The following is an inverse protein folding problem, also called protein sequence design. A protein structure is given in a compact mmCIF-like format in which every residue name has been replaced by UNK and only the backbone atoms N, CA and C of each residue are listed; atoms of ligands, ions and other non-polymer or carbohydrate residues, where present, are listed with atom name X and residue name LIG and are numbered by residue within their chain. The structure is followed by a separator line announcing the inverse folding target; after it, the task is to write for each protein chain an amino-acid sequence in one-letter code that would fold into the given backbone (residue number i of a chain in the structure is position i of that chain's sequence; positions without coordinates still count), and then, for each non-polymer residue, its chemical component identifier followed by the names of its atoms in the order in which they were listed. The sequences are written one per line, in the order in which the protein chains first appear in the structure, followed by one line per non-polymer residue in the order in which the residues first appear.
data_IF_159506924353
#
_entry.id   IF_159506924353
#
_cell.length_a   1.000
_cell.length_b   1.000
_cell.length_c   1.000
_cell.angle_alpha   90.00
_cell.angle_beta   90.00
_cell.angle_gamma   90.00
#
_symmetry.space_group_name_H-M   'P 1'
#
loop_
_entity.id
_entity.type
_entity.pdbx_description
1 polymer ?
#
# COMPACT_ATOMS: atom_id res chain seq x y z
N UNK A 1 -19.58 0.28 -60.31
CA UNK A 1 -19.93 1.06 -59.08
C UNK A 1 -20.06 0.25 -57.93
N UNK A 2 -19.07 -0.03 -56.91
CA UNK A 2 -19.36 -0.46 -55.69
C UNK A 2 -20.16 0.65 -54.91
N UNK A 3 -21.39 -0.07 -54.30
CA UNK A 3 -21.99 0.50 -53.38
C UNK A 3 -20.92 1.24 -52.40
N UNK A 4 -20.35 2.33 -51.79
CA UNK A 4 -20.62 3.00 -51.07
C UNK A 4 -21.31 2.20 -49.83
N UNK A 5 -21.47 1.76 -49.21
CA UNK A 5 -22.02 1.61 -48.12
C UNK A 5 -21.72 2.54 -47.22
N UNK A 6 -22.52 3.22 -46.44
CA UNK A 6 -22.42 4.00 -45.48
C UNK A 6 -21.63 4.14 -44.49
N UNK A 7 -20.77 4.36 -43.75
CA UNK A 7 -19.78 4.21 -42.95
C UNK A 7 -20.05 3.91 -41.62
N UNK A 8 -19.95 3.32 -41.29
CA UNK A 8 -20.76 2.00 -39.97
C UNK A 8 -20.37 2.84 -38.78
N UNK A 9 -21.77 3.67 -38.35
CA UNK A 9 -21.28 4.13 -37.18
C UNK A 9 -21.32 3.66 -36.10
N UNK A 10 -19.48 3.79 -35.37
CA UNK A 10 -19.06 2.95 -34.56
C UNK A 10 -20.31 2.71 -32.68
N UNK A 11 -20.54 1.98 -32.39
CA UNK A 11 -21.65 1.92 -30.93
C UNK A 11 -20.27 1.47 -29.74
N UNK A 12 -20.14 2.22 -28.88
CA UNK A 12 -19.56 2.25 -27.69
C UNK A 12 -20.60 2.10 -26.33
N UNK A 13 -20.24 0.55 -25.64
CA UNK A 13 -20.88 0.44 -24.72
C UNK A 13 -20.44 -0.51 -23.83
N UNK A 14 -21.13 -0.95 -22.79
CA UNK A 14 -20.24 -2.07 -21.70
C UNK A 14 -21.42 -3.32 -22.24
N UNK A 15 -20.34 -4.61 -22.12
CA UNK A 15 -20.59 -5.69 -21.94
C UNK A 15 -19.71 -6.81 -20.66
N UNK A 16 -20.70 -6.93 -19.77
CA UNK A 16 -19.84 -7.44 -18.76
C UNK A 16 -18.98 -6.51 -18.10
N UNK A 17 -17.62 -6.72 -17.90
CA UNK A 17 -16.35 -6.13 -17.50
C UNK A 17 -15.47 -5.23 -18.50
N UNK A 18 -15.84 -5.40 -19.69
CA UNK A 18 -15.35 -4.90 -20.84
C UNK A 18 -15.90 -3.62 -21.38
N UNK A 19 -15.30 -2.77 -22.33
CA UNK A 19 -15.42 -2.21 -22.96
C UNK A 19 -16.16 -2.61 -24.53
N UNK A 20 -17.02 -2.24 -25.04
CA UNK A 20 -17.82 -2.91 -26.31
C UNK A 20 -17.84 -2.54 -27.25
N UNK A 21 -17.12 -2.59 -28.49
CA UNK A 21 -17.03 -1.49 -29.66
C UNK A 21 -17.79 -2.52 -30.53
N UNK A 22 -18.94 -1.97 -31.50
CA UNK A 22 -19.62 -3.01 -32.46
C UNK A 22 -19.46 -1.73 -33.90
N UNK A 23 -18.64 -2.47 -34.66
CA UNK A 23 -18.48 -2.23 -35.94
C UNK A 23 -17.35 -2.61 -36.41
N UNK A 24 -16.23 -1.99 -37.28
CA UNK A 24 -15.08 -1.97 -38.11
C UNK A 24 -13.95 -1.23 -36.81
N UNK A 25 -13.39 -2.10 -36.38
CA UNK A 25 -12.28 -1.59 -35.17
C UNK A 25 -10.88 -2.23 -35.56
N UNK A 26 -10.62 -2.38 -36.80
CA UNK A 26 -9.08 -2.93 -36.99
C UNK A 26 -8.28 -2.14 -36.73
N UNK A 27 -8.46 -0.86 -37.00
CA UNK A 27 -7.23 0.06 -36.61
C UNK A 27 -7.12 0.55 -34.95
N UNK A 28 -8.51 0.38 -34.37
CA UNK A 28 -7.94 0.29 -32.87
C UNK A 28 -7.38 -1.69 -32.15
N UNK A 29 -7.96 -1.90 -33.14
CA UNK A 29 -7.09 -3.69 -32.56
C UNK A 29 -5.15 -3.58 -32.78
N UNK A 30 -4.97 -2.95 -33.43
CA UNK A 30 -3.60 -2.82 -33.31
C UNK A 30 -2.79 -1.61 -32.19
N UNK A 31 -3.91 -1.14 -31.60
CA UNK A 31 -3.00 0.14 -30.45
C UNK A 31 -3.82 -0.56 -29.41
N UNK A 32 -4.35 -1.25 -28.92
CA UNK A 32 -5.08 -1.48 -27.51
C UNK A 32 -4.73 -3.08 -27.41
N UNK A 33 -4.37 -3.54 -26.41
CA UNK A 33 -5.29 -5.20 -26.32
C UNK A 33 -6.54 -5.36 -26.08
N UNK A 34 -6.98 -6.23 -26.89
CA UNK A 34 -7.97 -6.29 -27.41
C UNK A 34 -8.65 -8.03 -27.64
N UNK A 35 -9.87 -8.26 -27.32
CA UNK A 35 -10.49 -9.76 -28.00
C UNK A 35 -11.80 -9.42 -28.63
N UNK A 36 -11.48 -10.25 -29.89
CA UNK A 36 -12.94 -10.13 -31.01
C UNK A 36 -13.63 -11.40 -30.89
N UNK A 37 -14.98 -10.93 -30.86
CA UNK A 37 -16.67 -11.84 -31.08
C UNK A 37 -16.90 -11.40 -32.33
N UNK A 38 -17.29 -11.66 -33.50
CA UNK A 38 -17.71 -11.41 -34.40
C UNK A 38 -17.42 -10.17 -34.92
N UNK A 39 -18.91 -9.45 -34.56
CA UNK A 39 -18.91 -7.73 -34.81
C UNK A 39 -18.40 -7.18 -33.96
N UNK A 40 -18.15 -8.10 -32.76
CA UNK A 40 -17.85 -6.83 -31.26
C UNK A 40 -16.31 -7.21 -31.00
N UNK A 41 -15.38 -6.11 -30.83
CA UNK A 41 -14.13 -5.83 -30.02
C UNK A 41 -14.52 -5.10 -29.20
N UNK A 42 -13.92 -6.20 -27.97
CA UNK A 42 -13.57 -5.64 -25.92
C UNK A 42 -12.54 -5.25 -25.86
N UNK A 43 -12.52 -4.15 -25.29
CA UNK A 43 -11.22 -3.45 -24.92
C UNK A 43 -11.26 -3.16 -23.24
N UNK A 44 -10.27 -3.01 -22.77
CA UNK A 44 -10.11 -2.59 -21.21
C UNK A 44 -10.89 -1.11 -21.29
N UNK A 45 -11.94 -0.72 -20.05
CA UNK A 45 -12.32 0.46 -19.91
C UNK A 45 -11.28 1.51 -19.81
N UNK A 46 -10.29 1.41 -18.66
CA UNK A 46 -9.41 1.94 -18.66
C UNK A 46 -8.93 3.05 -19.93
N UNK A 47 -9.49 2.12 -21.31
CA UNK A 47 -8.85 2.34 -22.59
C UNK A 47 -9.49 3.60 -23.52
N UNK A 48 -10.81 3.79 -22.53
CA UNK A 48 -11.79 4.79 -22.95
C UNK A 48 -11.70 5.59 -23.66
N UNK A 49 -11.33 6.48 -23.24
CA UNK A 49 -10.43 8.10 -23.62
C UNK A 49 -9.50 7.92 -24.96
N UNK A 50 -8.43 7.27 -24.50
CA UNK A 50 -7.13 6.90 -25.75
C UNK A 50 -8.13 6.54 -26.94
N UNK A 51 -9.20 5.42 -26.98
CA UNK A 51 -9.98 4.95 -28.05
C UNK A 51 -10.61 6.32 -28.66
N UNK A 52 -11.29 6.90 -27.93
CA UNK A 52 -12.22 7.70 -28.17
C UNK A 52 -11.70 9.00 -29.05
N UNK A 53 -10.30 9.32 -28.28
CA UNK A 53 -9.45 10.11 -29.19
C UNK A 53 -8.97 9.76 -30.53
N UNK A 54 -8.25 8.56 -30.94
CA UNK A 54 -8.30 7.71 -31.99
C UNK A 54 -9.49 7.87 -33.23
N UNK A 55 -10.55 7.37 -32.57
CA UNK A 55 -11.68 7.33 -33.02
C UNK A 55 -12.26 9.26 -33.93
N UNK A 56 -11.91 9.84 -33.32
CA UNK A 56 -12.18 11.32 -33.41
C UNK A 56 -10.84 11.80 -34.29
N UNK A 57 -9.47 11.69 -34.16
CA UNK A 57 -8.82 11.51 -35.34
C UNK A 57 -8.86 11.21 -36.75
N UNK A 58 -9.06 9.90 -36.85
CA UNK A 58 -9.93 9.04 -37.60
C UNK A 58 -10.98 9.74 -38.62
N UNK A 59 -11.77 10.63 -38.10
CA UNK A 59 -12.96 11.15 -38.37
C UNK A 59 -13.85 10.18 -38.50
N UNK A 60 -14.19 9.24 -37.74
CA UNK A 60 -15.16 8.37 -37.85
C UNK A 60 -16.39 8.70 -36.41
N UNK A 61 -17.48 8.49 -37.07
CA UNK A 61 -18.75 8.62 -36.82
C UNK A 61 -19.08 7.30 -35.47
N UNK A 62 -19.22 7.93 -34.13
CA UNK A 62 -19.87 6.80 -33.12
C UNK A 62 -20.94 7.36 -32.24
N UNK A 63 -21.30 5.99 -31.39
CA UNK A 63 -22.21 6.37 -30.78
C UNK A 63 -21.95 5.81 -29.24
N UNK A 64 -21.73 6.72 -28.29
CA UNK A 64 -21.95 5.85 -26.86
C UNK A 64 -23.22 5.47 -26.29
N UNK A 65 -23.16 4.40 -26.00
CA UNK A 65 -24.44 3.81 -24.77
C UNK A 65 -24.43 3.78 -23.47
N UNK A 66 -23.81 4.87 -22.68
CA UNK A 66 -23.62 5.26 -21.64
C UNK A 66 -23.46 6.47 -21.11
N UNK A 67 -23.95 7.23 -20.31
CA UNK A 67 -23.65 8.61 -19.64
C UNK A 67 -22.06 8.68 -18.75
N UNK A 68 -21.75 9.61 -18.91
CA UNK A 68 -20.74 10.18 -17.75
C UNK A 68 -20.42 11.56 -17.78
N UNK A 69 -20.11 12.23 -16.79
CA UNK A 69 -20.04 13.50 -15.79
C UNK A 69 -18.96 13.40 -15.12
N UNK A 70 -17.71 14.14 -15.26
CA UNK A 70 -17.00 14.03 -14.47
C UNK A 70 -16.50 15.38 -12.62
N UNK A 71 -17.24 16.54 -14.38
CA UNK A 71 -17.11 17.83 -13.52
C UNK A 71 -17.76 17.67 -11.71
N UNK A 72 -17.07 18.45 -10.72
CA UNK A 72 -17.96 19.13 -9.50
C UNK A 72 -18.75 20.05 -9.62
N UNK A 73 -20.33 20.37 -9.09
CA UNK A 73 -21.19 20.78 -9.54
C UNK A 73 -20.30 22.68 -9.21
N UNK A 74 -20.78 23.57 -10.35
CA UNK A 74 -20.38 24.91 -9.26
C UNK A 74 -20.54 25.39 -7.98
N UNK A 75 -21.36 25.07 -7.56
CA UNK A 75 -21.31 25.45 -5.86
C UNK A 75 -20.29 24.46 -5.15
N UNK A 76 -19.89 23.33 -5.78
CA UNK A 76 -18.95 22.62 -4.83
C UNK A 76 -17.50 23.51 -4.66
N UNK A 77 -17.23 23.97 -3.42
CA UNK A 77 -16.12 24.87 -2.95
C UNK A 77 -15.46 23.92 -2.18
N UNK A 78 -13.91 24.13 -2.18
CA UNK A 78 -13.35 23.80 -1.38
C UNK A 78 -12.21 25.01 -0.35
N UNK A 79 -11.81 24.66 1.13
CA UNK A 79 -11.55 25.98 1.70
C UNK A 79 -10.31 24.94 2.15
N UNK A 80 -9.23 25.52 1.77
CA UNK A 80 -7.79 25.11 2.09
C UNK A 80 -7.39 25.19 3.21
N UNK A 81 -7.18 24.19 4.08
CA UNK A 81 -6.34 24.41 5.76
C UNK A 81 -4.92 23.93 5.42
N UNK A 82 -4.40 24.26 4.64
CA UNK A 82 -2.77 23.46 4.17
C UNK A 82 -1.72 24.52 3.36
N UNK A 83 -0.53 24.49 3.48
CA UNK A 83 0.48 24.69 2.75
C UNK A 83 1.49 23.64 2.40
N UNK A 84 1.76 23.67 0.94
CA UNK A 84 2.90 22.67 0.59
C UNK A 84 3.89 22.79 1.01
N UNK A 85 4.92 21.89 1.19
CA UNK A 85 6.09 22.08 1.50
C UNK A 85 6.90 22.18 0.29
N UNK A 86 7.65 22.54 -0.25
CA UNK A 86 8.05 22.54 -1.78
C UNK A 86 8.83 21.45 -3.06
N UNK A 87 9.04 20.03 -1.77
CA UNK A 87 8.51 19.05 -2.80
C UNK A 87 7.80 18.41 -3.12
N UNK A 88 6.48 18.36 -2.18
CA UNK A 88 4.89 18.49 -2.17
C UNK A 88 4.53 19.51 -3.29
N UNK A 89 4.77 20.25 -3.96
CA UNK A 89 4.99 21.22 -4.50
C UNK A 89 5.16 20.87 -5.98
N UNK A 90 6.60 20.57 -6.26
CA UNK A 90 7.07 19.87 -7.03
C UNK A 90 6.68 18.12 -7.35
N UNK A 91 5.89 17.56 -6.53
CA UNK A 91 5.23 16.49 -6.81
C UNK A 91 4.15 16.13 -7.73
N UNK A 92 3.16 17.20 -7.18
CA UNK A 92 1.84 17.84 -7.73
C UNK A 92 1.96 18.33 -9.45
N UNK A 93 3.29 19.62 -9.72
CA UNK A 93 3.44 19.66 -10.56
C UNK A 93 4.05 18.60 -11.73
N UNK A 94 4.92 17.46 -11.61
CA UNK A 94 5.56 16.52 -12.09
C UNK A 94 4.18 15.63 -12.44
N UNK A 95 3.59 15.06 -11.54
CA UNK A 95 2.41 14.47 -11.53
C UNK A 95 0.99 15.41 -12.95
N UNK A 96 0.78 16.68 -12.51
CA UNK A 96 -0.16 17.78 -13.72
C UNK A 96 0.65 17.53 -15.31
N UNK A 97 2.08 17.33 -15.34
CA UNK A 97 2.52 17.71 -16.52
C UNK A 97 2.78 16.41 -17.19
N UNK A 98 2.68 15.37 -16.50
CA UNK A 98 2.66 13.96 -17.01
C UNK A 98 0.66 13.13 -17.28
N UNK A 99 0.57 14.35 -17.79
CA UNK A 99 -0.71 13.87 -18.67
C UNK A 99 -1.87 13.64 -17.71
N UNK A 100 -1.48 13.62 -16.27
CA UNK A 100 -2.66 13.84 -15.09
C UNK A 100 -3.02 12.30 -14.73
N UNK A 101 -1.49 11.22 -14.78
CA UNK A 101 -1.39 10.26 -14.63
C UNK A 101 0.01 9.65 -14.07
N UNK A 102 0.07 9.05 -12.95
CA UNK A 102 1.70 8.63 -12.56
C UNK A 102 1.61 7.85 -11.02
N UNK A 103 2.71 7.56 -10.34
CA UNK A 103 3.38 6.99 -9.37
C UNK A 103 3.82 8.24 -8.34
N UNK A 104 3.23 8.51 -7.57
CA UNK A 104 4.73 9.24 -6.41
C UNK A 104 4.74 8.06 -5.66
N UNK A 105 5.71 8.15 -5.23
CA UNK A 105 6.96 7.11 -4.11
C UNK A 105 7.14 7.98 -3.73
N UNK A 106 6.67 7.96 -1.97
CA UNK A 106 7.38 8.94 -0.85
C UNK A 106 7.04 8.59 0.37
N UNK A 107 8.06 8.46 1.06
CA UNK A 107 7.71 7.92 2.65
C UNK A 107 6.07 8.11 3.30
N UNK A 108 5.98 7.07 4.40
CA UNK A 108 5.13 7.79 5.58
C UNK A 108 5.83 9.00 6.17
N UNK A 109 4.41 9.51 6.45
CA UNK A 109 4.92 10.83 7.05
C UNK A 109 5.43 12.53 5.73
N UNK A 110 5.58 11.67 4.77
CA UNK A 110 5.67 12.88 3.81
C UNK A 110 4.64 13.50 3.41
N UNK A 111 3.22 13.75 3.69
CA UNK A 111 2.31 14.12 3.44
C UNK A 111 1.46 13.65 2.50
N UNK A 112 1.43 12.25 1.62
CA UNK A 112 0.97 11.36 0.45
C UNK A 112 -0.69 12.16 0.30
N UNK A 113 -1.12 12.08 1.41
CA UNK A 113 -2.63 12.76 1.35
C UNK A 113 -2.78 14.02 0.88
N UNK A 114 -2.05 14.59 1.42
CA UNK A 114 -1.98 16.48 1.48
C UNK A 114 -1.21 16.49 -0.07
N UNK A 115 -0.92 16.04 -0.80
CA UNK A 115 -0.64 16.35 -2.30
C UNK A 115 -1.55 15.97 -3.30
N UNK A 116 -2.45 14.44 -2.53
CA UNK A 116 -3.76 14.35 -3.12
C UNK A 116 -4.89 15.18 -3.15
N UNK A 117 -5.05 15.75 -1.82
CA UNK A 117 -5.75 16.87 -1.55
C UNK A 117 -5.88 18.37 -2.31
N UNK A 118 -3.79 18.17 -2.31
CA UNK A 118 -3.99 19.77 -3.50
C UNK A 118 -4.67 19.49 -5.04
N UNK A 119 -4.24 17.83 -5.74
CA UNK A 119 -4.69 17.76 -6.93
C UNK A 119 -6.57 17.71 -7.10
N UNK A 120 -6.86 17.17 -6.08
CA UNK A 120 -8.67 17.26 -5.98
C UNK A 120 -9.09 18.23 -6.41
N UNK A 121 -8.60 20.00 -5.10
CA UNK A 121 -8.74 20.67 -5.25
C UNK A 121 -8.33 21.68 -6.52
N UNK A 122 -7.10 21.31 -7.20
CA UNK A 122 -6.70 22.47 -8.74
C UNK A 122 -7.65 21.25 -9.69
N UNK A 123 -8.05 19.80 -9.92
CA UNK A 123 -8.77 19.53 -10.65
C UNK A 123 -10.46 19.49 -10.62
N UNK A 124 -10.85 20.03 -10.10
CA UNK A 124 -12.11 19.68 -9.10
C UNK A 124 -13.53 19.05 -9.96
N UNK A 125 -12.62 17.64 -10.46
CA UNK A 125 -13.57 16.57 -10.83
C UNK A 125 -14.20 15.63 -9.50
N UNK A 126 -15.41 14.68 -9.98
CA UNK A 126 -15.26 13.79 -9.34
C UNK A 126 -14.47 12.86 -8.97
N UNK A 127 -14.04 12.53 -7.84
CA UNK A 127 -13.01 11.59 -7.47
C UNK A 127 -13.67 10.38 -6.48
N UNK A 128 -12.87 9.11 -6.94
CA UNK A 128 -12.74 7.86 -6.37
C UNK A 128 -11.26 7.88 -5.49
N UNK A 129 -11.38 7.58 -4.12
CA UNK A 129 -10.33 7.49 -3.63
C UNK A 129 -10.12 6.35 -2.96
N UNK A 130 -9.48 5.15 -3.53
CA UNK A 130 -9.35 3.74 -3.33
C UNK A 130 -8.47 3.34 -1.94
N UNK A 131 -8.83 2.73 -0.76
CA UNK A 131 -8.20 2.11 0.40
C UNK A 131 -7.41 1.19 0.63
N UNK A 132 -6.87 0.72 1.48
CA UNK A 132 -6.79 -0.58 1.98
C UNK A 132 -8.05 -1.35 3.09
N UNK A 133 -8.17 -0.31 3.99
CA UNK A 133 -8.73 -0.29 5.33
C UNK A 133 -9.88 0.56 5.49
N UNK A 134 -10.90 0.25 6.30
CA UNK A 134 -11.71 1.13 6.97
C UNK A 134 -11.38 2.12 7.88
N UNK A 135 -10.11 2.07 8.49
CA UNK A 135 -9.21 2.72 8.91
C UNK A 135 -8.97 4.29 8.42
N UNK A 136 -8.36 3.58 7.43
CA UNK A 136 -7.95 4.60 6.83
C UNK A 136 -8.95 5.67 5.84
N UNK A 137 -9.84 4.61 5.22
CA UNK A 137 -11.40 5.58 4.78
C UNK A 137 -11.39 6.41 5.83
N UNK A 138 -11.62 6.41 7.01
CA UNK A 138 -11.95 7.16 8.46
C UNK A 138 -11.08 8.25 8.19
N UNK A 139 -9.85 8.11 8.11
CA UNK A 139 -8.98 8.46 8.18
C UNK A 139 -9.20 10.03 6.66
N UNK A 140 -8.92 9.52 5.77
CA UNK A 140 -9.15 10.19 4.41
C UNK A 140 -10.51 10.99 4.73
N UNK A 141 -11.55 10.54 5.02
CA UNK A 141 -13.35 11.27 5.15
C UNK A 141 -11.99 12.70 6.39
N UNK A 142 -11.95 12.17 7.23
CA UNK A 142 -11.48 13.30 8.19
C UNK A 142 -10.47 14.30 7.87
N UNK A 143 -9.54 14.03 6.82
CA UNK A 143 -8.83 14.94 6.60
C UNK A 143 -8.94 15.43 5.07
N UNK A 144 -10.56 15.22 4.35
CA UNK A 144 -11.50 15.84 3.62
C UNK A 144 -11.96 17.04 4.20
N UNK A 145 -12.40 16.50 4.99
CA UNK A 145 -13.22 17.40 6.45
C UNK A 145 -12.22 18.97 6.73
N UNK A 146 -11.27 18.19 7.17
CA UNK A 146 -10.36 19.35 7.94
C UNK A 146 -9.58 20.19 7.08
N UNK A 147 -8.86 19.63 5.78
CA UNK A 147 -8.05 20.30 5.31
C UNK A 147 -8.90 21.16 3.51
N UNK A 148 -9.91 20.33 3.57
CA UNK A 148 -10.72 21.00 2.31
C UNK A 148 -11.87 21.55 2.61
N UNK A 149 -12.85 21.39 3.94
CA UNK A 149 -13.42 22.07 4.10
C UNK A 149 -14.85 21.48 3.75
N UNK A 150 -14.72 20.41 3.54
CA UNK A 150 -16.23 19.57 2.94
C UNK A 150 -16.72 19.21 4.03
N UNK A 151 -18.45 19.37 3.79
CA UNK A 151 -19.28 18.77 4.99
C UNK A 151 -18.98 16.91 4.80
N UNK A 152 -19.35 16.23 5.77
CA UNK A 152 -19.57 14.89 5.72
C UNK A 152 -20.69 14.44 4.87
N UNK A 153 -21.61 14.85 4.77
CA UNK A 153 -22.69 14.81 3.90
C UNK A 153 -22.26 14.82 2.60
N UNK A 154 -20.87 15.72 2.07
CA UNK A 154 -20.36 15.56 0.38
C UNK A 154 -19.34 14.59 -0.22
N UNK A 155 -19.91 13.23 1.13
CA UNK A 155 -18.05 12.42 1.01
C UNK A 155 -19.26 11.42 1.08
N UNK A 156 -18.56 10.72 -0.18
CA UNK A 156 -19.45 9.51 -0.24
C UNK A 156 -18.39 7.96 0.39
N UNK A 157 -19.11 7.13 1.00
CA UNK A 157 -18.32 6.17 1.73
C UNK A 157 -18.55 4.95 1.45
N UNK A 158 -18.17 3.72 0.26
CA UNK A 158 -18.17 2.51 0.33
C UNK A 158 -17.27 1.36 0.87
N UNK A 159 -18.20 0.97 2.04
CA UNK A 159 -17.34 -0.45 2.42
C UNK A 159 -17.81 -0.61 4.27
N UNK A 160 -17.69 -1.07 4.77
CA UNK A 160 -18.02 -1.68 6.07
C UNK A 160 -19.47 -1.79 5.63
N UNK A 161 -20.20 -2.23 5.22
CA UNK A 161 -21.86 -1.83 4.95
C UNK A 161 -22.24 -0.89 4.70
N UNK A 162 -21.70 -0.07 4.11
CA UNK A 162 -21.93 1.05 3.69
C UNK A 162 -21.58 1.28 2.27
N UNK A 163 -22.67 2.10 1.44
CA UNK A 163 -22.72 1.67 0.26
C UNK A 163 -23.37 3.46 -0.34
N UNK A 164 -22.63 4.65 0.38
CA UNK A 164 -23.10 5.75 -0.50
C UNK A 164 -21.80 6.52 -1.09
N UNK A 165 -22.62 6.54 -2.45
CA UNK A 165 -21.74 7.46 -3.78
C UNK A 165 -22.20 9.08 -3.81
N UNK A 166 -21.30 9.21 -3.73
CA UNK A 166 -20.94 11.20 -3.69
C UNK A 166 -19.73 11.70 -4.78
N UNK A 167 -19.65 12.75 -5.41
CA UNK A 167 -19.02 13.25 -5.79
C UNK A 167 -17.41 12.91 -5.81
N UNK A 168 -17.16 13.03 -4.18
CA UNK A 168 -15.98 12.79 -3.87
C UNK A 168 -16.21 10.97 -2.89
N UNK A 169 -15.71 10.11 -3.43
CA UNK A 169 -16.02 8.94 -2.50
C UNK A 169 -14.78 8.15 -2.32
N UNK A 170 -14.59 7.49 -1.12
CA UNK A 170 -14.01 6.83 -0.41
C UNK A 170 -14.23 5.46 -0.09
N UNK A 171 -13.32 4.29 -0.79
CA UNK A 171 -13.90 3.06 -1.06
C UNK A 171 -12.57 2.32 -0.72
N UNK A 172 -13.32 0.92 -0.10
CA UNK A 172 -12.18 -0.06 0.24
C UNK A 172 -11.62 -0.55 -1.03
N UNK A 173 -10.58 -1.24 -1.05
CA UNK A 173 -9.92 -1.86 -2.31
C UNK A 173 -11.25 -3.12 -2.67
N UNK A 174 -11.68 -4.19 -1.59
CA UNK A 174 -12.38 -4.86 -1.86
C UNK A 174 -13.85 -4.48 -2.41
N UNK A 175 -14.69 -3.71 -2.14
CA UNK A 175 -15.36 -2.84 -2.34
C UNK A 175 -15.35 -2.47 -4.13
N UNK A 176 -14.72 -1.44 -3.94
CA UNK A 176 -14.31 -1.21 -5.34
C UNK A 176 -13.55 -2.36 -6.35
N UNK A 177 -13.24 -3.18 -6.16
CA UNK A 177 -13.33 -4.67 -6.89
C UNK A 177 -14.53 -5.25 -7.41
N UNK A 178 -15.38 -5.24 -5.97
CA UNK A 178 -16.69 -5.56 -6.29
C UNK A 178 -17.72 -5.13 -6.96
N UNK A 179 -17.55 -3.76 -6.96
CA UNK A 179 -18.39 -2.70 -7.32
C UNK A 179 -18.21 -2.41 -8.45
N UNK A 180 -16.81 -2.45 -9.41
CA UNK A 180 -16.73 -1.86 -10.57
C UNK A 180 -17.69 -1.36 -11.65
N UNK A 181 -18.05 -2.79 -11.95
CA UNK A 181 -19.43 -2.68 -12.95
C UNK A 181 -20.63 -0.94 -12.78
N UNK A 182 -20.82 -1.26 -11.26
CA UNK A 182 -21.63 0.14 -11.25
C UNK A 182 -21.35 1.75 -10.72
N UNK A 183 -19.72 1.82 -10.60
CA UNK A 183 -19.19 3.16 -10.03
C UNK A 183 -17.88 3.45 -11.44
N UNK A 184 -18.00 2.24 -12.70
CA UNK A 184 -16.93 2.40 -13.57
C UNK A 184 -17.19 4.09 -13.98
N UNK A 185 -18.23 4.54 -14.54
CA UNK A 185 -18.61 5.90 -15.09
C UNK A 185 -18.65 7.06 -14.38
N UNK A 186 -18.65 6.88 -13.00
CA UNK A 186 -19.09 8.08 -12.05
C UNK A 186 -17.81 9.16 -11.78
N UNK A 187 -16.79 8.82 -12.22
CA UNK A 187 -15.46 9.52 -11.65
C UNK A 187 -14.38 9.91 -12.35
N UNK A 188 -14.02 10.59 -12.74
CA UNK A 188 -12.61 11.61 -13.29
C UNK A 188 -11.45 11.00 -13.29
N UNK A 189 -11.42 11.09 -11.10
CA UNK A 189 -10.35 10.71 -10.80
C UNK A 189 -10.14 9.65 -10.14
N UNK A 190 -9.13 8.56 -10.45
CA UNK A 190 -9.00 7.84 -9.52
C UNK A 190 -7.37 7.84 -8.34
N UNK A 191 -7.93 7.98 -7.61
CA UNK A 191 -6.79 7.24 -6.52
C UNK A 191 -6.71 6.21 -5.96
N UNK A 192 -5.23 5.67 -6.26
CA UNK A 192 -4.87 4.37 -5.53
C UNK A 192 -4.12 4.52 -3.87
N UNK A 193 -4.42 5.14 -2.67
CA UNK A 193 -3.78 4.94 -1.71
C UNK A 193 -3.23 3.42 -1.19
N UNK A 194 -1.55 3.49 -0.92
CA UNK A 194 -1.00 2.00 -0.97
C UNK A 194 -1.35 1.22 -2.13
N UNK A 195 -1.23 1.41 -3.05
CA UNK A 195 -0.85 1.31 -4.37
C UNK A 195 -0.06 0.15 -4.72
N UNK A 196 0.57 -0.44 -3.75
CA UNK A 196 1.28 -2.01 -3.90
C UNK A 196 -0.01 -2.87 -3.77
N UNK A 197 -1.16 -2.83 -3.12
CA UNK A 197 -2.08 -3.59 -2.76
C UNK A 197 -2.57 -3.78 -4.22
N UNK A 198 -2.67 -3.28 -5.54
CA UNK A 198 -2.80 -4.04 -7.10
C UNK A 198 -2.42 -5.08 -7.40
N UNK A 199 -0.79 -4.97 -6.92
CA UNK A 199 -0.56 -6.27 -6.98
C UNK A 199 -0.73 -7.94 -6.79
N UNK A 200 -1.94 -7.74 -6.33
CA UNK A 200 -2.67 -9.33 -6.14
C UNK A 200 -3.69 -9.34 -7.55
N UNK A 201 -3.75 -10.41 -7.56
CA UNK A 201 -4.38 -10.73 -9.50
C UNK A 201 -5.86 -10.35 -9.24
N UNK A 202 -6.50 -10.55 -7.92
CA UNK A 202 -8.02 -9.99 -7.58
C UNK A 202 -8.29 -8.81 -7.79
N UNK A 203 -7.17 -7.34 -7.59
CA UNK A 203 -7.50 -6.12 -7.50
C UNK A 203 -7.45 -5.57 -9.10
N UNK A 204 -6.62 -6.06 -9.78
CA UNK A 204 -6.02 -5.52 -10.92
C UNK A 204 -7.42 -4.83 -12.03
N UNK A 205 -8.34 -5.48 -11.55
CA UNK A 205 -10.13 -4.99 -12.33
C UNK A 205 -10.33 -3.35 -11.43
N UNK A 206 -9.75 -2.96 -10.63
CA UNK A 206 -9.71 -1.94 -10.59
C UNK A 206 -8.97 -0.78 -11.27
N UNK A 207 -7.94 -1.02 -11.78
CA UNK A 207 -6.71 -0.46 -12.90
C UNK A 207 -7.50 -0.49 -14.12
N UNK A 208 -7.92 -1.85 -14.13
CA UNK A 208 -8.65 -1.77 -15.82
C UNK A 208 -10.15 -1.35 -16.02
N UNK A 209 -10.95 -1.55 -15.16
CA UNK A 209 -12.63 -1.49 -15.39
C UNK A 209 -13.35 -0.24 -14.77
N UNK A 210 -12.37 1.00 -14.66
CA UNK A 210 -12.60 2.60 -14.70
C UNK A 210 -12.36 3.24 -15.50
N UNK A 211 -13.08 3.68 -16.69
CA UNK A 211 -13.15 5.29 -17.34
C UNK A 211 -12.24 6.21 -17.10
N UNK A 212 -11.81 6.23 -15.78
CA UNK A 212 -11.33 7.44 -15.14
C UNK A 212 -9.99 7.82 -16.14
N UNK A 213 -9.83 9.34 -16.64
CA UNK A 213 -8.74 9.44 -17.33
C UNK A 213 -8.12 9.96 -16.15
N UNK A 214 -8.31 10.71 -15.42
CA UNK A 214 -6.75 10.97 -14.63
C UNK A 214 -6.52 9.88 -13.51
N UNK A 215 -5.15 9.59 -13.27
CA UNK A 215 -5.01 8.55 -12.16
C UNK A 215 -3.48 8.95 -11.64
N UNK A 216 -3.82 8.65 -10.11
CA UNK A 216 -2.79 8.95 -8.84
C UNK A 216 -2.86 7.62 -8.59
N UNK A 217 -1.35 7.12 -8.23
CA UNK A 217 -0.89 5.68 -7.71
C UNK A 217 -0.34 6.42 -6.16
N UNK A 218 -0.68 6.11 -4.85
CA UNK A 218 0.28 6.56 -3.91
C UNK A 218 1.43 5.58 -3.04
N UNK A 219 2.31 5.43 -3.06
CA UNK A 219 2.84 4.55 -2.09
C UNK A 219 4.18 4.56 -1.51
N UNK A 220 4.74 4.33 -0.19
CA UNK A 220 5.84 4.27 0.26
C UNK A 220 6.98 3.70 -0.09
N UNK A 221 6.42 2.44 -1.26
CA UNK A 221 7.53 1.50 -1.40
C UNK A 221 6.96 1.07 -2.76
N UNK A 222 7.77 0.94 -3.88
CA UNK A 222 7.68 -0.16 -5.03
C UNK A 222 8.92 -0.80 -5.08
N UNK A 223 9.05 -2.16 -5.39
CA UNK A 223 9.83 -2.56 -5.87
C UNK A 223 9.77 -2.61 -7.55
N UNK A 224 10.69 -2.22 -8.23
CA UNK A 224 10.65 -2.24 -9.36
C UNK A 224 11.00 -2.86 -10.37
N UNK A 225 11.25 -4.24 -9.79
CA UNK A 225 11.23 -5.66 -9.94
C UNK A 225 9.67 -6.17 -9.54
N UNK A 226 8.92 -6.25 -8.59
CA UNK A 226 8.16 -6.83 -8.89
C UNK A 226 7.00 -6.64 -9.49
N UNK A 227 5.95 -7.54 -9.49
CA UNK A 227 5.31 -7.49 -10.29
C UNK A 227 4.19 -6.74 -10.22
N UNK A 228 4.01 -5.70 -9.19
CA UNK A 228 3.30 -4.60 -8.71
C UNK A 228 3.52 -3.28 -9.23
N UNK A 229 4.84 -2.74 -9.33
CA UNK A 229 5.38 -1.77 -10.19
C UNK A 229 4.83 -2.18 -11.96
N UNK A 230 5.18 -3.24 -12.35
CA UNK A 230 4.88 -3.86 -14.25
C UNK A 230 3.89 -3.70 -13.86
N UNK A 231 2.93 -3.97 -13.06
CA UNK A 231 0.74 -3.82 -12.99
C UNK A 231 0.31 -2.26 -12.96
N UNK A 232 0.89 -1.40 -12.42
CA UNK A 232 0.69 -0.16 -12.19
C UNK A 232 1.02 0.42 -13.40
N UNK A 233 2.35 0.56 -14.07
CA UNK A 233 2.75 0.82 -14.93
C UNK A 233 1.91 0.80 -16.33
N UNK A 234 1.38 -0.77 -16.75
CA UNK A 234 1.12 -1.42 -17.49
C UNK A 234 -0.98 -1.26 -17.43
N UNK A 235 -1.34 -0.75 -16.72
CA UNK A 235 -2.42 -0.70 -16.26
C UNK A 235 -3.03 0.97 -16.14
N UNK A 236 -2.13 1.79 -16.83
CA UNK A 236 -2.89 3.23 -16.85
C UNK A 236 -2.48 4.34 -15.74
N UNK A 237 -1.53 3.92 -14.98
CA UNK A 237 -0.46 4.87 -14.09
C UNK A 237 0.78 5.49 -14.86
N UNK A 238 1.09 4.75 -16.01
CA UNK A 238 2.24 5.44 -16.41
C UNK A 238 3.24 5.04 -16.10
N UNK A 239 3.99 5.81 -15.17
CA UNK A 239 5.64 6.05 -14.42
C UNK A 239 5.43 6.63 -13.17
N UNK A 240 6.86 6.57 -12.37
CA UNK A 240 7.09 6.72 -11.50
C UNK A 240 7.34 8.32 -11.93
N UNK A 241 6.19 9.52 -11.09
CA UNK A 241 6.42 10.65 -11.88
C UNK A 241 7.26 11.77 -10.72
N UNK A 242 7.53 11.15 -9.28
CA UNK A 242 8.10 11.88 -8.10
C UNK A 242 8.45 11.13 -7.60
N UNK A 243 9.84 10.79 -6.82
CA UNK A 243 10.19 9.72 -5.97
C UNK A 243 11.19 10.79 -4.77
N UNK A 244 11.20 10.62 -3.75
CA UNK A 244 11.60 10.87 -2.48
C UNK A 244 12.13 9.58 -1.41
N UNK A 245 13.32 9.89 -0.87
CA UNK A 245 13.90 8.74 0.01
C UNK A 245 13.91 9.55 1.42
N UNK A 246 13.77 8.27 2.64
CA UNK A 246 13.22 9.46 3.78
C UNK A 246 14.26 9.85 4.64
N UNK A 247 16.22 9.91 4.21
CA UNK A 247 16.88 10.79 3.95
C UNK A 247 17.11 11.89 3.40
N UNK A 248 16.31 11.99 2.19
CA UNK A 248 16.40 13.25 1.47
C UNK A 248 15.00 14.19 2.66
N UNK A 249 14.08 13.40 3.11
CA UNK A 249 12.81 14.08 3.73
C UNK A 249 13.88 15.06 5.18
N UNK A 250 14.40 14.02 5.62
CA UNK A 250 15.08 14.66 6.71
C UNK A 250 16.36 15.40 6.54
N UNK A 251 16.85 15.68 5.59
CA UNK A 251 17.33 16.76 5.18
C UNK A 251 16.88 17.90 4.84
N UNK A 252 15.38 18.16 4.54
CA UNK A 252 14.20 18.96 4.09
C UNK A 252 13.97 18.96 5.43
N UNK A 253 14.18 18.99 6.46
CA UNK A 253 13.76 18.80 7.94
C UNK A 253 11.96 18.93 7.91
N UNK A 254 11.38 17.98 7.37
CA UNK A 254 10.17 17.40 7.08
C UNK A 254 9.90 16.63 8.52
N UNK A 255 11.08 15.45 8.48
CA UNK A 255 10.73 14.45 9.46
C UNK A 255 11.87 15.16 10.43
N UNK A 256 11.37 14.41 11.76
CA UNK A 256 12.37 14.55 13.10
C UNK A 256 13.78 13.56 12.83
N UNK A 257 14.64 14.26 12.86
CA UNK A 257 15.74 13.46 13.01
C UNK A 257 15.62 12.12 13.90
N UNK A 258 16.52 11.30 12.58
CA UNK A 258 15.97 9.97 13.89
C UNK A 258 17.39 9.30 13.79
N UNK A 259 17.60 7.93 14.61
CA UNK A 259 18.72 7.42 14.37
C UNK A 259 18.14 5.79 14.49
N UNK A 260 18.84 4.52 13.43
CA UNK A 260 18.75 3.35 13.75
C UNK A 260 19.61 2.67 14.19
N UNK A 261 19.19 2.08 15.01
CA UNK A 261 20.08 1.51 16.24
C UNK A 261 20.04 -0.66 16.62
N UNK A 262 20.75 -0.94 15.84
CA UNK A 262 20.49 -2.46 15.58
C UNK A 262 21.13 -2.77 17.10
N UNK A 263 20.58 -3.67 17.96
CA UNK A 263 21.19 -4.64 19.00
C UNK A 263 21.14 -5.84 18.73
N UNK A 264 22.13 -6.32 18.65
CA UNK A 264 22.57 -7.74 18.58
C UNK A 264 22.39 -9.04 19.64
N UNK A 265 21.18 -9.76 20.32
CA UNK A 265 21.28 -10.40 21.16
C UNK A 265 22.04 -12.08 20.75
N UNK A 266 22.56 -12.69 21.63
CA UNK A 266 22.70 -13.94 21.90
C UNK A 266 21.67 -14.84 21.83
N UNK A 267 21.42 -15.82 21.16
CA UNK A 267 20.61 -17.11 20.91
C UNK A 267 20.51 -17.81 21.95
N UNK A 268 20.23 -18.19 22.64
CA UNK A 268 19.91 -19.25 23.98
C UNK A 268 20.11 -20.68 23.40
N UNK A 269 19.53 -21.11 22.48
CA UNK A 269 19.35 -22.44 21.59
C UNK A 269 20.30 -22.32 20.42
N UNK A 270 21.70 -22.35 20.82
CA UNK A 270 22.16 -21.95 19.39
C UNK A 270 22.35 -22.87 18.77
N UNK A 271 22.83 -23.91 19.49
CA UNK A 271 23.45 -25.76 18.89
C UNK A 271 21.58 -25.81 18.68
N UNK A 272 20.58 -25.74 18.59
CA UNK A 272 19.63 -26.67 18.47
C UNK A 272 19.03 -25.74 17.26
N UNK A 273 18.97 -24.38 16.55
CA UNK A 273 19.42 -23.49 15.74
C UNK A 273 20.37 -24.30 14.88
N UNK A 274 21.69 -24.14 15.26
CA UNK A 274 22.60 -24.81 13.87
C UNK A 274 22.17 -26.34 13.42
N UNK A 275 21.25 -26.83 14.01
CA UNK A 275 21.20 -28.47 13.89
C UNK A 275 19.51 -28.29 13.09
N UNK A 276 18.93 -27.06 13.47
CA UNK A 276 17.61 -27.05 12.33
C UNK A 276 17.96 -26.38 11.05
N UNK A 277 19.21 -25.59 11.11
CA UNK A 277 19.45 -24.60 9.87
C UNK A 277 20.62 -25.78 8.94
N UNK A 278 20.88 -26.65 9.28
CA UNK A 278 22.02 -28.21 8.82
C UNK A 278 20.54 -28.61 8.05
N UNK A 279 19.92 -29.19 8.84
CA UNK A 279 18.44 -30.39 7.95
C UNK A 279 18.05 -29.23 6.88
N UNK A 280 17.90 -27.94 6.73
CA UNK A 280 17.76 -27.55 5.89
C UNK A 280 18.48 -26.93 4.59
N UNK A 281 19.71 -27.08 5.06
CA UNK A 281 20.55 -26.73 4.36
C UNK A 281 21.72 -27.95 3.54
N UNK A 282 21.39 -29.06 4.15
CA UNK A 282 21.28 -30.27 3.84
C UNK A 282 20.64 -30.73 2.69
N UNK A 283 19.32 -30.36 2.98
CA UNK A 283 18.36 -30.63 1.78
C UNK A 283 18.07 -29.90 0.64
N UNK A 284 18.55 -28.69 0.69
CA UNK A 284 18.99 -27.77 -0.37
C UNK A 284 20.07 -28.34 -0.92
N UNK A 285 21.35 -28.73 -0.69
CA UNK A 285 22.61 -28.81 -1.30
C UNK A 285 22.40 -30.43 -1.98
N UNK A 286 21.09 -31.36 -1.50
CA UNK A 286 21.08 -32.60 -2.62
C UNK A 286 20.78 -32.86 -3.71
N UNK A 287 19.63 -31.47 -4.20
CA UNK A 287 18.85 -30.88 -5.29
C UNK A 287 19.96 -30.60 -6.30
N UNK A 288 19.42 -30.82 -7.47
CA UNK A 288 19.86 -30.35 -8.49
C UNK A 288 19.24 -29.08 -8.91
N UNK A 289 19.44 -27.99 -8.77
CA UNK A 289 19.49 -26.83 -8.96
C UNK A 289 19.00 -26.05 -10.24
N UNK A 290 17.44 -25.86 -10.25
CA UNK A 290 17.09 -25.28 -11.27
C UNK A 290 17.16 -23.43 -11.27
N UNK A 291 18.24 -23.09 -12.06
CA UNK A 291 19.09 -21.83 -11.45
C UNK A 291 17.85 -20.46 -12.19
N UNK A 292 16.87 -20.88 -12.62
CA UNK A 292 15.09 -19.90 -13.00
C UNK A 292 14.74 -19.92 -11.77
N UNK A 293 14.76 -20.57 -10.51
CA UNK A 293 14.00 -20.49 -9.31
C UNK A 293 15.01 -20.59 -8.48
N UNK A 294 14.32 -19.77 -7.01
CA UNK A 294 15.38 -19.51 -5.81
C UNK A 294 14.75 -21.05 -5.44
N UNK A 295 16.30 -21.55 -4.50
CA UNK A 295 16.04 -22.74 -3.76
C UNK A 295 14.88 -23.17 -2.89
N UNK A 296 14.44 -22.00 -2.24
CA UNK A 296 13.15 -21.72 -1.22
C UNK A 296 11.85 -22.45 -1.97
N UNK A 297 11.55 -21.29 -3.29
CA UNK A 297 10.55 -22.02 -4.01
C UNK A 297 10.88 -23.40 -4.45
N UNK A 298 11.78 -24.02 -4.63
CA UNK A 298 11.68 -25.45 -5.07
C UNK A 298 11.50 -26.46 -4.06
N UNK A 299 11.71 -26.04 -2.83
CA UNK A 299 11.43 -26.77 -1.73
C UNK A 299 10.22 -26.52 -1.58
N UNK A 300 9.36 -25.63 -1.79
CA UNK A 300 7.58 -25.63 -1.65
C UNK A 300 7.06 -26.42 -2.56
N UNK A 301 7.50 -26.15 -3.43
CA UNK A 301 7.02 -27.09 -5.04
C UNK A 301 6.75 -28.75 -4.06
N UNK A 302 7.75 -29.05 -3.94
CA UNK A 302 8.09 -30.40 -3.59
C UNK A 302 7.22 -31.25 -2.01
N UNK A 303 6.85 -29.73 -1.27
CA UNK A 303 6.37 -30.84 -0.10
C UNK A 303 5.42 -31.37 -0.09
N UNK A 304 4.49 -31.71 -0.69
CA UNK A 304 3.51 -32.38 -1.22
C UNK A 304 3.93 -33.86 -1.59
N UNK A 305 4.92 -34.22 -2.28
CA UNK A 305 5.12 -35.21 -2.88
C UNK A 305 7.04 -35.90 -2.32
N UNK A 306 7.52 -35.47 -0.89
CA UNK A 306 8.57 -35.43 -0.77
C UNK A 306 8.78 -35.46 0.87
N UNK A 307 9.25 -35.96 1.37
CA UNK A 307 8.89 -36.26 3.20
C UNK A 307 10.27 -35.58 3.52
N UNK A 308 11.41 -35.83 3.09
CA UNK A 308 12.47 -35.00 3.50
C UNK A 308 12.25 -33.52 2.90
N UNK A 309 11.79 -32.96 1.91
CA UNK A 309 10.83 -31.39 1.65
C UNK A 309 10.21 -30.85 2.92
N UNK A 310 9.65 -32.03 3.85
CA UNK A 310 8.49 -31.23 4.50
C UNK A 310 9.40 -31.27 5.76
N UNK A 311 10.41 -32.06 6.05
CA UNK A 311 11.35 -32.22 7.45
C UNK A 311 12.05 -30.52 6.88
N UNK A 312 12.73 -30.57 6.26
CA UNK A 312 13.39 -29.67 5.61
C UNK A 312 12.32 -28.13 6.00
N UNK A 313 10.86 -28.10 5.53
CA UNK A 313 10.32 -26.77 5.75
C UNK A 313 10.39 -26.69 7.38
N UNK A 314 9.93 -27.90 7.94
CA UNK A 314 9.65 -27.71 9.18
C UNK A 314 10.96 -27.31 10.09
N UNK A 315 11.88 -27.71 10.14
CA UNK A 315 13.19 -27.45 10.51
C UNK A 315 13.21 -26.08 10.15
N UNK A 316 13.16 -25.24 8.95
CA UNK A 316 12.85 -23.56 8.51
C UNK A 316 12.15 -23.33 9.27
N UNK A 317 11.19 -23.05 10.17
CA UNK A 317 9.87 -22.83 10.53
C UNK A 317 10.20 -23.24 12.33
N UNK A 318 11.32 -23.75 12.83
CA UNK A 318 11.44 -24.18 14.22
C UNK A 318 12.99 -23.31 14.19
N UNK A 319 13.85 -22.97 13.54
CA UNK A 319 14.84 -22.13 13.65
C UNK A 319 14.37 -20.89 13.56
N UNK A 320 13.55 -20.35 12.80
CA UNK A 320 12.62 -19.29 12.79
C UNK A 320 12.24 -18.51 13.90
N UNK A 321 11.46 -19.71 14.18
CA UNK A 321 10.74 -19.46 15.69
C UNK A 321 11.91 -19.60 17.11
N UNK A 322 12.84 -20.11 16.81
CA UNK A 322 13.88 -20.13 17.92
C UNK A 322 14.67 -18.63 17.66
N UNK A 323 14.65 -18.27 16.84
CA UNK A 323 15.90 -16.77 16.58
C UNK A 323 14.45 -15.90 16.54
N UNK A 324 13.22 -15.78 16.78
CA UNK A 324 12.32 -14.50 16.17
C UNK A 324 12.17 -14.53 17.73
N UNK A 325 11.82 -15.51 18.73
CA UNK A 325 11.04 -15.68 20.02
C UNK A 325 12.09 -15.68 20.66
N UNK A 326 13.29 -15.41 20.90
CA UNK A 326 14.54 -15.44 21.99
C UNK A 326 14.00 -14.82 23.16
N UNK A 327 14.30 -15.65 23.96
CA UNK A 327 14.16 -14.62 25.37
C UNK A 327 14.99 -13.58 25.93
N UNK A 328 16.17 -13.95 25.19
CA UNK A 328 17.55 -12.78 25.73
C UNK A 328 16.58 -11.61 25.00
N UNK A 329 16.01 -11.54 24.01
CA UNK A 329 15.02 -10.61 23.12
C UNK A 329 14.17 -9.67 24.81
N UNK A 330 13.48 -10.41 25.56
CA UNK A 330 12.87 -9.60 26.47
C UNK A 330 13.95 -9.04 27.65
N UNK A 331 15.16 -9.61 27.38
CA UNK A 331 16.43 -8.83 28.68
C UNK A 331 16.40 -7.58 28.47
N UNK A 332 17.18 -7.35 27.13
CA UNK A 332 17.08 -6.21 26.13
C UNK A 332 16.50 -5.29 25.66
N UNK A 333 14.77 -6.34 25.79
CA UNK A 333 13.42 -4.84 25.75
C UNK A 333 13.51 -4.41 27.35
N UNK A 334 13.67 -4.81 28.10
CA UNK A 334 13.50 -4.29 29.75
C UNK A 334 14.54 -3.44 29.96
N UNK A 335 15.77 -3.49 29.25
CA UNK A 335 16.74 -2.24 29.33
C UNK A 335 16.00 -1.59 28.64
N UNK A 336 16.14 -1.55 27.41
CA UNK A 336 15.24 -0.11 26.67
C UNK A 336 14.00 0.44 27.28
N UNK A 337 13.24 -0.59 28.08
CA UNK A 337 12.25 0.20 28.58
C UNK A 337 12.20 1.14 30.20
N UNK A 338 13.67 0.71 30.61
CA UNK A 338 14.06 1.02 31.75
C UNK A 338 14.50 2.65 31.50
N UNK A 339 15.37 2.11 30.22
CA UNK A 339 16.16 3.18 29.73
C UNK A 339 15.27 4.51 29.04
N UNK A 340 14.31 4.37 28.55
CA UNK A 340 12.88 4.82 27.74
C UNK A 340 11.54 5.48 28.41
N UNK A 341 11.74 5.27 30.23
CA UNK A 341 10.90 5.22 31.00
C UNK A 341 9.96 6.05 30.76
N UNK A 342 10.66 7.69 30.55
CA UNK A 342 9.33 8.77 30.69
C UNK A 342 9.21 8.69 28.97
N UNK A 343 9.85 8.15 27.96
CA UNK A 343 9.22 8.37 26.55
C UNK A 343 8.26 7.63 26.11
N UNK A 344 7.49 8.31 25.22
CA UNK A 344 6.40 7.37 24.89
C UNK A 344 7.07 6.24 23.38
N UNK A 345 6.76 4.69 24.05
CA UNK A 345 7.20 4.25 23.25
C UNK A 345 6.21 3.41 22.18
N UNK A 346 6.73 2.91 21.46
CA UNK A 346 6.43 1.55 20.12
C UNK A 346 6.84 0.44 20.30
N UNK A 347 6.49 -1.00 20.54
CA UNK A 347 6.66 -2.22 20.73
C UNK A 347 6.27 -2.76 19.50
N UNK A 348 6.99 -3.37 18.27
CA UNK A 348 6.45 -3.86 16.89
C UNK A 348 6.90 -5.07 17.09
N UNK A 349 6.37 -6.77 17.10
CA UNK A 349 6.29 -7.71 16.95
C UNK A 349 5.30 -8.58 15.74
N UNK A 350 6.17 -9.08 14.54
CA UNK A 350 5.26 -10.10 13.72
C UNK A 350 4.71 -11.22 14.37
N UNK A 351 4.98 -11.54 15.21
CA UNK A 351 4.49 -12.54 16.11
C UNK A 351 3.54 -12.18 17.16
N UNK A 352 2.64 -12.96 16.89
CA UNK A 352 1.20 -12.42 17.68
C UNK A 352 1.52 -12.77 19.08
N UNK A 353 1.94 -14.12 19.33
CA UNK A 353 1.80 -14.96 20.75
C UNK A 353 3.30 -14.55 21.23
N UNK A 354 4.50 -13.44 20.89
CA UNK A 354 5.14 -12.87 21.25
C UNK A 354 4.81 -11.70 21.43
N UNK A 355 4.11 -10.99 20.76
CA UNK A 355 3.35 -9.83 21.36
C UNK A 355 3.00 -10.12 22.90
N UNK A 356 1.63 -11.14 22.72
CA UNK A 356 0.94 -11.70 24.03
C UNK A 356 1.94 -11.60 25.40
N UNK A 357 3.26 -12.28 24.85
CA UNK A 357 4.58 -12.84 25.91
C UNK A 357 4.75 -11.38 26.41
N UNK A 358 5.29 -10.37 25.56
CA UNK A 358 5.71 -9.02 25.89
C UNK A 358 4.73 -8.12 26.58
N UNK A 359 3.63 -8.20 25.70
CA UNK A 359 2.38 -7.43 27.26
C UNK A 359 2.44 -8.09 28.29
N UNK A 360 2.33 -9.45 28.82
CA UNK A 360 2.28 -9.79 30.16
C UNK A 360 3.54 -9.97 30.59
N UNK A 361 4.78 -9.87 30.40
CA UNK A 361 6.15 -9.53 31.19
C UNK A 361 6.21 -8.24 31.82
N UNK A 362 5.81 -7.52 30.56
CA UNK A 362 5.72 -6.02 31.40
C UNK A 362 4.44 -5.18 31.42
N UNK A 363 3.48 -6.26 31.47
CA UNK A 363 1.86 -5.52 32.06
C UNK A 363 1.69 -4.38 30.97
N UNK A 364 2.08 -4.29 29.68
CA UNK A 364 1.71 -3.41 28.50
C UNK A 364 0.20 -3.59 28.05
N UNK A 365 0.07 -2.69 27.62
CA UNK A 365 -1.43 -2.62 26.61
C UNK A 365 -1.24 -3.15 25.10
N UNK A 366 -1.46 -4.16 24.59
CA UNK A 366 -1.21 -4.81 23.44
C UNK A 366 -2.23 -4.75 22.57
N UNK A 367 -2.39 -4.66 21.29
CA UNK A 367 -2.90 -4.87 20.12
C UNK A 367 -2.41 -5.44 19.28
N UNK A 368 -3.44 -6.74 18.31
CA UNK A 368 -3.39 -7.66 18.20
C UNK A 368 -4.45 -7.65 16.86
N UNK A 369 -4.67 -8.52 16.02
CA UNK A 369 -5.82 -8.51 15.04
C UNK A 369 -7.22 -9.53 15.98
N UNK A 370 -6.90 -9.72 17.18
CA UNK A 370 -7.89 -10.13 17.80
C UNK A 370 -8.19 -9.17 18.88
N UNK A 371 -7.94 -8.35 19.05
CA UNK A 371 -8.01 -6.78 19.89
C UNK A 371 -9.62 -6.15 19.08
N UNK A 372 -10.54 -6.52 20.15
CA UNK A 372 -11.71 -5.87 19.57
C UNK A 372 -12.02 -4.75 19.25
N UNK A 373 -12.48 -4.06 18.72
CA UNK A 373 -12.79 -2.98 17.89
C UNK A 373 -13.03 -1.49 19.51
N UNK A 374 -13.52 -2.20 20.26
CA UNK A 374 -13.92 -1.21 21.16
C UNK A 374 -12.44 -0.60 22.41
N UNK A 375 -12.23 -2.22 22.52
CA UNK A 375 -10.80 -2.18 23.48
C UNK A 375 -9.10 -1.15 22.36
N UNK A 376 -9.42 -1.71 21.28
CA UNK A 376 -8.75 -1.09 20.44
C UNK A 376 -8.87 0.69 20.57
N UNK A 377 -10.13 0.98 20.39
CA UNK A 377 -10.11 2.42 20.61
C UNK A 377 -9.70 3.04 21.48
N UNK A 378 -9.93 2.20 22.96
CA UNK A 378 -9.69 2.91 24.01
C UNK A 378 -8.09 3.01 24.49
N UNK A 379 -7.47 1.50 24.06
CA UNK A 379 -5.86 1.41 24.13
C UNK A 379 -5.30 2.24 23.43
N UNK A 380 -6.25 2.86 22.13
CA UNK A 380 -5.19 3.73 21.60
C UNK A 380 -5.38 5.13 22.05
N UNK A 381 -6.49 5.76 22.24
CA UNK A 381 -6.96 6.55 23.38
C UNK A 381 -6.02 7.35 24.77
N UNK A 382 -5.81 5.91 25.36
CA UNK A 382 -4.59 6.30 26.49
C UNK A 382 -3.34 6.35 26.20
N UNK A 383 -2.93 5.70 24.83
CA UNK A 383 -1.77 5.74 24.16
C UNK A 383 -1.72 7.46 23.59
N UNK A 384 -2.57 7.90 23.17
CA UNK A 384 -2.81 9.40 22.75
C UNK A 384 -2.37 10.75 24.16
N UNK A 385 -3.21 9.80 25.48
CA UNK A 385 -3.32 10.86 25.95
C UNK A 385 -2.02 11.08 26.83
N UNK A 386 -1.24 10.03 27.20
CA UNK A 386 0.10 9.65 28.02
C UNK A 386 1.08 9.93 27.22
N UNK A 387 1.89 10.48 28.28
CA UNK A 387 3.15 11.65 27.80
C UNK A 387 4.03 10.39 27.75
N UNK A 388 4.44 9.11 28.26
CA UNK A 388 5.17 7.90 28.86
C UNK A 388 4.60 7.02 28.34
N UNK A 389 3.22 6.90 27.74
CA UNK A 389 2.93 5.32 27.44
C UNK A 389 3.94 4.58 26.47
N UNK A 390 3.65 3.09 26.67
CA UNK A 390 4.55 2.28 26.33
C UNK A 390 3.18 0.97 25.56
N UNK A 391 3.19 0.60 23.89
CA UNK A 391 2.20 -0.44 23.38
C UNK A 391 3.01 -1.12 22.75
N UNK A 392 2.40 -2.20 22.72
CA UNK A 392 2.54 -3.46 22.12
C UNK A 392 1.71 -3.52 20.84
N UNK A 393 2.50 -3.91 19.70
CA UNK A 393 1.84 -3.63 18.44
C UNK A 393 1.95 -4.94 17.35
N UNK A 394 1.15 -5.74 16.67
CA UNK A 394 1.32 -6.82 15.73
C UNK A 394 0.94 -5.87 14.47
N UNK A 395 1.42 -6.81 13.49
CA UNK A 395 1.29 -6.41 11.94
C UNK A 395 0.45 -5.50 11.69
N UNK A 396 -0.97 -5.93 11.90
CA UNK A 396 -2.36 -5.19 11.89
C UNK A 396 -2.08 -3.70 11.84
N UNK A 397 -1.20 -2.89 12.53
CA UNK A 397 -1.13 -1.40 12.88
C UNK A 397 -0.11 -0.99 11.80
N UNK A 398 0.71 -1.76 10.80
CA UNK A 398 1.61 -1.67 9.74
C UNK A 398 0.66 -0.76 8.35
N UNK A 399 -0.52 -1.18 8.55
CA UNK A 399 -1.89 -0.36 7.52
C UNK A 399 -2.87 -0.17 8.37
N UNK A 400 -2.94 1.15 7.99
CA UNK A 400 -4.44 2.06 8.46
C UNK A 400 -4.60 2.09 9.87
N UNK A 401 -3.52 2.12 11.02
CA UNK A 401 -4.26 2.64 12.13
C UNK A 401 -3.45 3.83 12.28
N UNK A 402 -3.91 4.84 12.71
CA UNK A 402 -2.96 6.33 13.06
C UNK A 402 -3.08 6.12 14.22
N UNK A 403 -1.78 5.86 14.55
CA UNK A 403 -1.14 5.67 16.17
C UNK A 403 -0.42 6.79 16.10
N UNK A 404 -0.79 7.75 17.55
CA UNK A 404 0.13 8.46 17.88
C UNK A 404 1.34 8.53 18.18
N UNK A 405 2.04 9.71 17.25
CA UNK A 405 3.68 9.72 17.01
C UNK A 405 4.08 9.08 18.52
N UNK A 406 5.15 8.24 18.38
CA UNK A 406 6.24 7.54 19.29
C UNK A 406 7.54 8.25 19.18
N UNK A 407 8.27 8.46 20.04
CA UNK A 407 9.53 9.20 20.29
C UNK A 407 10.31 8.14 19.65
N UNK A 408 9.62 6.75 20.79
CA UNK A 408 11.05 6.00 20.14
C UNK A 408 10.44 4.41 20.02
N UNK A 409 10.95 3.69 18.76
CA UNK A 409 10.51 2.59 18.22
C UNK A 409 11.00 1.23 18.55
N UNK A 410 10.74 -0.10 18.81
CA UNK A 410 11.49 -0.69 19.42
C UNK A 410 11.02 -2.12 18.29
N UNK A 411 11.27 -2.77 17.68
CA UNK A 411 11.04 -3.74 16.62
C UNK A 411 11.62 -5.22 17.21
N UNK A 412 11.13 -5.89 18.45
CA UNK A 412 11.16 -7.20 18.58
C UNK A 412 11.65 -8.36 17.60
N UNK A 413 10.42 -8.44 16.77
CA UNK A 413 10.35 -9.58 15.36
C UNK A 413 9.92 -8.35 14.63
N UNK A 414 10.89 -8.83 13.28
CA UNK A 414 10.61 -7.88 11.75
C UNK A 414 10.74 -9.07 10.98
N UNK A 415 9.86 -8.95 9.96
CA UNK A 415 9.81 -9.53 8.42
C UNK A 415 11.58 -9.04 7.88
N UNK A 416 11.67 -9.65 6.97
CA UNK A 416 12.65 -9.69 6.09
C UNK A 416 12.35 -8.31 4.73
N UNK A 417 10.91 -7.81 5.10
CA UNK A 417 10.10 -6.70 4.36
C UNK A 417 10.48 -5.31 4.60
N UNK A 418 11.65 -4.83 3.35
CA UNK A 418 11.65 -3.05 3.67
C UNK A 418 10.62 -2.61 3.94
N UNK A 419 9.59 -2.64 3.34
CA UNK A 419 8.27 -2.04 3.42
C UNK A 419 7.25 -1.58 4.90
N UNK A 420 7.54 -3.14 5.48
CA UNK A 420 6.93 -2.91 6.77
C UNK A 420 8.22 -2.10 7.69
N UNK A 421 9.09 -2.48 7.46
CA UNK A 421 10.17 -1.52 8.21
C UNK A 421 9.86 0.59 7.81
N UNK A 422 9.65 0.32 6.89
CA UNK A 422 9.48 1.66 6.38
C UNK A 422 8.55 2.25 6.78
N UNK A 423 7.33 1.76 7.45
CA UNK A 423 6.46 2.04 7.63
C UNK A 423 6.04 2.21 8.83
N UNK A 424 6.52 1.64 9.55
CA UNK A 424 7.58 1.32 11.15
C UNK A 424 7.81 2.88 11.63
N UNK A 425 9.07 2.69 11.01
CA UNK A 425 9.60 4.17 10.64
C UNK A 425 8.86 5.41 10.76
N UNK A 426 7.98 5.37 9.96
CA UNK A 426 7.45 6.36 9.22
C UNK A 426 6.38 6.91 10.38
N UNK A 427 5.78 6.13 11.67
CA UNK A 427 5.39 6.22 12.93
C UNK A 427 6.33 6.71 13.87
N UNK A 428 7.25 6.74 13.28
CA UNK A 428 8.50 7.58 14.59
C UNK A 428 8.67 8.83 14.24
N UNK A 429 8.72 8.75 13.03
CA UNK A 429 9.51 10.18 12.37
C UNK A 429 8.97 11.22 12.23
N UNK A 430 7.68 11.13 12.52
CA UNK A 430 6.69 12.03 12.04
C UNK A 430 6.91 13.61 13.50
N UNK A 431 7.19 14.73 13.29
CA UNK A 431 7.33 15.69 13.61
C UNK A 431 5.74 16.26 14.68
N UNK A 432 6.43 16.43 15.98
CA UNK A 432 5.51 16.70 17.17
C UNK A 432 5.71 17.61 18.00
N UNK A 433 5.27 18.63 18.60
CA UNK A 433 5.86 19.79 19.25
C UNK A 433 7.01 18.90 20.06
N UNK A 434 8.03 19.40 20.73
CA UNK A 434 8.78 19.13 21.69
C UNK A 434 9.74 17.69 21.18
N UNK A 435 9.17 17.20 20.05
CA UNK A 435 10.37 16.36 19.58
C UNK A 435 11.56 16.26 18.94
N UNK A 436 12.37 16.50 19.26
CA UNK A 436 13.93 16.65 18.81
C UNK A 436 14.60 15.68 17.84
N UNK A 437 14.25 14.26 18.37
CA UNK A 437 15.04 13.65 17.99
C UNK A 437 13.95 11.86 18.16
N UNK A 438 14.30 11.11 17.34
CA UNK A 438 13.32 9.77 17.19
C UNK A 438 14.43 8.43 17.10
N UNK A 439 14.31 7.67 17.98
CA UNK A 439 15.28 6.82 17.84
C UNK A 439 14.40 5.16 17.60
N UNK A 440 14.90 4.55 16.58
CA UNK A 440 13.90 2.98 16.29
C UNK A 440 15.43 1.83 16.48
N UNK A 441 15.19 1.18 18.07
CA UNK A 441 15.85 0.34 17.85
C UNK A 441 15.62 -0.88 17.20
N UNK A 442 16.41 -2.07 16.89
CA UNK A 442 16.28 -3.48 16.39
C UNK A 442 16.62 -4.83 17.02
N UNK A 443 15.82 -5.51 17.71
CA UNK A 443 16.41 -6.38 18.48
C UNK A 443 16.47 -7.37 17.62
N UNK A 444 17.79 -8.12 17.29
CA UNK A 444 18.33 -8.95 16.04
C UNK A 444 18.88 -10.15 16.81
N UNK A 445 18.47 -11.59 16.80
CA UNK A 445 19.44 -12.82 17.26
C UNK A 445 20.54 -13.23 16.23
N UNK A 446 21.63 -12.39 16.73
CA UNK A 446 23.29 -13.32 16.35
C UNK A 446 22.86 -13.97 15.50
N UNK A 447 24.07 -13.86 14.51
CA UNK A 447 24.67 -15.41 13.99
C UNK A 447 23.21 -15.96 13.05
N UNK A 448 22.00 -15.23 12.83
CA UNK A 448 21.01 -16.38 12.63
C UNK A 448 20.30 -15.85 11.34
N UNK A 449 19.17 -16.44 10.56
CA UNK A 449 18.48 -16.06 9.50
C UNK A 449 17.95 -14.35 9.84
N UNK A 450 17.52 -14.11 11.15
CA UNK A 450 16.74 -13.15 11.28
C UNK A 450 17.75 -11.58 11.10
N UNK A 451 19.11 -11.95 11.35
CA UNK A 451 20.22 -11.17 10.81
C UNK A 451 20.37 -10.47 9.50
N UNK A 452 20.43 -11.66 8.86
CA UNK A 452 20.00 -11.96 7.33
C UNK A 452 18.94 -11.17 6.98
N UNK A 453 17.82 -11.59 7.59
CA UNK A 453 16.62 -10.51 7.09
C UNK A 453 17.01 -8.89 7.36
N UNK A 454 17.31 -8.74 8.48
CA UNK A 454 17.45 -7.48 8.97
C UNK A 454 18.66 -6.72 8.19
N UNK A 455 19.40 -7.02 7.86
CA UNK A 455 20.66 -6.56 6.99
C UNK A 455 19.97 -6.39 5.54
N UNK A 456 18.95 -7.32 4.89
CA UNK A 456 18.36 -6.97 3.62
C UNK A 456 17.57 -6.11 3.52
N UNK A 457 16.47 -5.64 4.94
CA UNK A 457 15.73 -4.84 4.37
C UNK A 457 16.88 -3.21 4.69
N UNK A 458 17.35 -3.08 5.53
CA UNK A 458 18.11 -2.15 5.13
C UNK A 458 19.09 -1.34 3.70
N UNK A 459 19.32 -2.21 3.16
CA UNK A 459 19.77 -2.12 1.43
C UNK A 459 19.13 -1.01 0.82
N UNK A 460 17.66 -1.46 1.28
CA UNK A 460 17.06 -0.65 0.06
C UNK A 460 16.59 0.77 0.51
N UNK A 461 16.99 1.10 2.15
CA UNK A 461 17.39 2.11 2.74
C UNK A 461 18.10 3.54 2.18
#
# INVERSE_FOLDING_TARGET
MKNLSNPSILTITFRGNDLAIIGLTDFLEKSFPNRKDERVTYFFPRDFFLIIDLIKINNISFTIDFSYDFLLPEQFSFSKNFTLYKFQHEAVESWLNNSKKGIILLPTGAGKTIISLEIISILRIKTLIVVPTLVLLEQWKNNLIFHLGLQASDIGEFGGGKQEVKDITIITYDSAHLYVKRLRCNFGLLILDEAHHLAGTSYEIIADGYIAPYRLALTATIDQQELSYENLVTKGFDKVVYTLKPNQLQELEVLTNYSIETIKVKLENQEEYDRQIGILQNYLKRFSYNPALPPFKQLIFRINKDKDAQQALSAYQNAKNLSFSADTKLIELERLLRQHRDDKVLIFSDIVSFCEKIAKSFFLPCITHRTIKEERQWILEYYKRSKNAKLVVSKILDEGIDIPDAKIGIIVVGSGKSRQFIQRLGRIVRQYPGKDKAVLYELVSEDTLEERLANKRKKDF
#
